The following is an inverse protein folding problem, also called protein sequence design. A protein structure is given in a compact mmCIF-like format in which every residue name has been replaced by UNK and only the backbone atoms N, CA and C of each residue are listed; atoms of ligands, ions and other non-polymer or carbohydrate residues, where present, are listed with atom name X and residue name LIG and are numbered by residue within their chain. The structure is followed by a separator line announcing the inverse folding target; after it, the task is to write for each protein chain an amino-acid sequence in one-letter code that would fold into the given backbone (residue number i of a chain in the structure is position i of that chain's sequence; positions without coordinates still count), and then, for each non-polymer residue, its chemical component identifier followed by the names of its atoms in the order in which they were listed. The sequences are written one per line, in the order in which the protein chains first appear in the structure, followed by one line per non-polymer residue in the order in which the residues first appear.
data_IF_946386855356
#
_entry.id   IF_946386855356
#
_cell.length_a   1.000
_cell.length_b   1.000
_cell.length_c   1.000
_cell.angle_alpha   90.00
_cell.angle_beta   90.00
_cell.angle_gamma   90.00
#
_symmetry.space_group_name_H-M   'P 1'
#
loop_
_entity.id
_entity.type
_entity.pdbx_description
1 polymer ?
#
# COMPACT_ATOMS: atom_id res chain seq x y z
N UNK A 1 -8.05 13.37 -13.36
CA UNK A 1 -6.53 14.20 -13.42
C UNK A 1 -5.85 12.84 -12.84
N UNK A 2 -4.82 12.46 -13.67
CA UNK A 2 -3.65 11.27 -13.12
C UNK A 2 -2.50 12.02 -13.28
N UNK A 3 -1.65 11.74 -11.98
CA UNK A 3 -0.61 11.60 -11.31
C UNK A 3 0.33 11.00 -11.47
N UNK A 4 1.25 10.53 -11.91
CA UNK A 4 1.75 9.13 -11.72
C UNK A 4 3.52 9.57 -12.64
N UNK A 5 4.74 9.08 -11.43
CA UNK A 5 6.01 8.92 -12.12
C UNK A 5 6.22 8.16 -13.07
N UNK A 6 5.17 7.46 -13.42
CA UNK A 6 5.67 5.91 -14.15
C UNK A 6 5.14 6.48 -15.49
N UNK A 7 3.79 7.08 -15.67
CA UNK A 7 3.00 7.07 -16.60
C UNK A 7 3.78 7.47 -17.86
N UNK A 8 4.51 8.52 -17.70
CA UNK A 8 5.59 8.91 -18.70
C UNK A 8 6.09 7.61 -19.46
N UNK A 9 6.46 6.59 -19.45
CA UNK A 9 7.26 6.10 -19.63
C UNK A 9 6.56 4.37 -19.74
N UNK A 10 5.47 4.35 -19.50
CA UNK A 10 4.25 3.20 -19.57
C UNK A 10 3.37 2.74 -20.46
N UNK A 11 3.88 2.27 -21.63
CA UNK A 11 3.57 1.76 -22.88
C UNK A 11 1.93 1.38 -22.83
N UNK A 12 1.74 0.73 -22.20
CA UNK A 12 0.61 -0.24 -21.71
C UNK A 12 -0.37 1.39 -20.87
N UNK A 13 -0.50 2.52 -20.63
CA UNK A 13 -0.75 3.64 -19.95
C UNK A 13 -1.33 4.56 -21.09
N UNK A 14 -0.65 4.32 -22.65
CA UNK A 14 -0.70 5.55 -23.76
C UNK A 14 -2.17 5.68 -23.84
N UNK A 15 -3.48 4.66 -23.66
CA UNK A 15 -4.38 5.50 -23.60
C UNK A 15 -4.87 6.45 -22.79
N UNK A 16 -4.17 6.31 -21.55
CA UNK A 16 -4.73 7.39 -20.36
C UNK A 16 -4.48 8.80 -20.76
N UNK A 17 -3.09 8.72 -21.16
CA UNK A 17 -2.69 10.11 -21.87
C UNK A 17 -3.82 10.50 -22.96
N UNK A 18 -4.47 10.26 -23.72
CA UNK A 18 -4.87 10.42 -24.91
C UNK A 18 -6.52 10.73 -24.00
N UNK A 19 -7.05 10.14 -23.31
CA UNK A 19 -8.57 10.68 -22.33
C UNK A 19 -8.41 10.98 -21.26
N UNK A 20 -7.60 11.38 -20.79
CA UNK A 20 -7.66 12.00 -19.59
C UNK A 20 -6.54 13.24 -19.68
N UNK A 21 -6.11 14.03 -18.47
CA UNK A 21 -5.52 15.15 -18.22
C UNK A 21 -4.47 14.51 -16.95
N UNK A 22 -3.16 14.25 -17.57
CA UNK A 22 -1.92 13.39 -17.44
C UNK A 22 -0.86 14.24 -16.63
N UNK A 23 -0.28 14.35 -15.33
CA UNK A 23 0.80 14.66 -15.11
C UNK A 23 1.90 13.63 -14.75
N UNK A 24 3.19 13.90 -15.30
CA UNK A 24 4.49 12.91 -15.01
C UNK A 24 5.10 12.98 -13.91
N UNK A 25 4.73 13.93 -13.32
CA UNK A 25 5.66 13.88 -11.62
C UNK A 25 4.65 14.67 -10.70
N UNK A 26 4.44 14.43 -9.68
CA UNK A 26 3.79 15.85 -8.27
C UNK A 26 4.46 16.22 -8.41
N UNK A 27 3.61 17.66 -8.02
CA UNK A 27 3.79 19.00 -7.60
C UNK A 27 2.87 19.28 -7.01
N UNK A 28 2.78 20.54 -5.85
CA UNK A 28 1.64 21.09 -5.00
C UNK A 28 1.07 22.00 -5.68
N UNK A 29 1.24 22.75 -7.18
CA UNK A 29 1.19 23.14 -7.88
C UNK A 29 -0.07 22.89 -8.99
N UNK A 30 0.08 21.98 -9.03
CA UNK A 30 -0.83 20.87 -9.65
C UNK A 30 -2.09 20.40 -9.17
N UNK A 31 -2.11 20.23 -7.94
CA UNK A 31 -3.07 20.32 -6.98
C UNK A 31 -3.88 21.23 -6.60
N UNK A 32 -3.12 22.43 -6.45
CA UNK A 32 -3.70 23.79 -6.46
C UNK A 32 -4.59 23.70 -7.58
N UNK A 33 -3.75 23.85 -9.28
CA UNK A 33 -4.27 24.10 -10.44
C UNK A 33 -6.02 22.99 -10.38
N UNK A 34 -5.45 21.83 -10.04
CA UNK A 34 -7.01 20.94 -9.81
C UNK A 34 -8.02 22.02 -8.78
N UNK A 35 -7.87 22.05 -7.48
CA UNK A 35 -8.70 23.26 -6.72
C UNK A 35 -9.30 24.04 -7.58
N UNK A 36 -7.73 25.19 -8.05
CA UNK A 36 -8.71 26.23 -8.82
C UNK A 36 -9.26 26.16 -9.64
N UNK A 37 -9.61 25.18 -10.72
CA UNK A 37 -10.21 24.60 -12.00
C UNK A 37 -11.79 24.44 -11.24
N UNK A 38 -11.60 23.32 -9.94
CA UNK A 38 -12.94 23.30 -9.60
C UNK A 38 -14.12 24.06 -8.90
N UNK A 39 -13.18 25.34 -8.16
CA UNK A 39 -13.54 26.56 -8.08
C UNK A 39 -14.25 27.26 -8.79
N UNK A 40 -13.81 27.50 -10.08
CA UNK A 40 -13.88 28.47 -11.05
C UNK A 40 -15.08 28.43 -11.96
N UNK A 41 -16.23 27.12 -11.60
CA UNK A 41 -17.40 26.56 -11.72
C UNK A 41 -18.68 27.05 -11.11
N UNK A 42 -19.70 27.44 -11.58
CA UNK A 42 -20.64 27.64 -10.11
C UNK A 42 -20.84 26.59 -9.92
N UNK A 43 -22.01 26.13 -8.93
CA UNK A 43 -21.83 25.09 -7.65
C UNK A 43 -22.68 24.19 -8.64
N UNK A 44 -23.61 24.46 -9.28
CA UNK A 44 -24.50 23.93 -9.85
C UNK A 44 -23.82 23.02 -11.48
N UNK A 45 -22.91 23.72 -11.86
CA UNK A 45 -22.55 23.27 -13.13
C UNK A 45 -20.45 22.87 -12.40
N UNK A 46 -20.30 22.63 -11.35
CA UNK A 46 -19.17 21.76 -11.38
C UNK A 46 -18.94 20.16 -11.80
N UNK A 47 -17.99 20.25 -12.49
CA UNK A 47 -18.20 18.87 -13.14
C UNK A 47 -17.77 17.75 -11.66
N UNK A 48 -18.11 16.46 -11.88
CA UNK A 48 -17.42 15.64 -11.07
C UNK A 48 -16.12 15.19 -11.46
N UNK A 49 -15.19 15.07 -10.98
CA UNK A 49 -13.94 14.37 -10.87
C UNK A 49 -13.33 13.14 -10.37
N UNK A 50 -12.73 12.88 -10.77
CA UNK A 50 -12.03 11.67 -9.82
C UNK A 50 -9.94 12.15 -10.19
N UNK A 51 -9.43 11.73 -9.33
CA UNK A 51 -8.51 12.31 -9.16
C UNK A 51 -7.21 11.04 -8.55
N UNK A 52 -6.04 10.68 -9.31
CA UNK A 52 -5.32 9.32 -8.67
C UNK A 52 -4.23 10.26 -8.77
N UNK A 53 -3.62 9.59 -7.48
CA UNK A 53 -1.76 10.01 -7.36
C UNK A 53 -1.31 8.54 -7.03
N UNK A 54 -0.66 8.20 -8.23
CA UNK A 54 0.08 7.00 -7.89
C UNK A 54 1.61 7.23 -7.91
N UNK A 55 2.03 6.58 -7.15
CA UNK A 55 3.33 6.10 -6.90
C UNK A 55 4.26 7.83 -6.64
N UNK A 56 3.88 8.31 -6.25
CA UNK A 56 3.90 9.65 -5.96
C UNK A 56 4.56 10.32 -4.90
N UNK A 57 4.31 9.40 -3.79
CA UNK A 57 4.55 9.69 -2.13
C UNK A 57 5.88 9.92 -1.99
N UNK A 58 6.99 9.58 -2.43
CA UNK A 58 8.36 9.77 -2.01
C UNK A 58 8.31 11.18 -2.46
N UNK A 59 7.64 11.63 -3.77
CA UNK A 59 8.15 13.44 -3.46
C UNK A 59 7.04 14.70 -3.04
N UNK A 60 6.35 13.72 -2.22
CA UNK A 60 5.12 14.11 -1.62
C UNK A 60 5.85 15.21 0.04
N UNK A 61 6.02 16.39 0.16
CA UNK A 61 6.54 16.89 1.49
C UNK A 61 5.08 16.54 3.09
N UNK A 62 5.76 16.41 3.96
CA UNK A 62 4.54 16.43 4.87
C UNK A 62 3.68 17.07 5.06
N UNK A 63 3.62 18.71 4.94
CA UNK A 63 3.15 19.19 5.00
C UNK A 63 1.76 20.10 3.56
N UNK A 64 2.20 18.80 2.35
CA UNK A 64 2.14 19.14 1.06
C UNK A 64 0.49 19.13 0.51
N UNK A 65 0.11 19.73 -0.51
CA UNK A 65 -1.09 20.06 -0.23
C UNK A 65 -2.21 19.10 -0.90
N UNK A 66 -1.63 17.74 -0.56
CA UNK A 66 -2.75 16.50 -1.09
C UNK A 66 -3.29 16.23 0.28
N UNK A 67 -2.66 16.64 1.53
CA UNK A 67 -3.36 16.50 2.25
C UNK A 67 -4.34 17.29 3.16
N UNK A 68 -4.07 18.41 2.27
CA UNK A 68 -5.62 19.34 2.75
C UNK A 68 -6.34 18.81 1.54
N UNK A 69 -6.14 18.24 0.42
CA UNK A 69 -6.78 17.88 -0.77
C UNK A 69 -7.80 16.47 0.06
N UNK A 70 -6.93 15.46 0.33
CA UNK A 70 -7.31 14.58 1.07
C UNK A 70 -8.66 14.87 2.69
N UNK A 71 -8.55 15.60 2.83
CA UNK A 71 -9.47 15.88 4.14
C UNK A 71 -10.72 16.63 3.32
N UNK A 72 -10.89 17.53 1.98
CA UNK A 72 -11.50 18.42 1.37
C UNK A 72 -12.00 18.14 0.34
N UNK A 73 -11.50 17.21 -0.48
CA UNK A 73 -11.64 16.80 -1.78
C UNK A 73 -13.70 17.15 -2.33
N UNK A 74 -14.05 16.54 -1.40
CA UNK A 74 -15.72 16.67 -1.76
C UNK A 74 -16.22 17.63 -1.93
N UNK A 75 -15.92 18.92 -1.00
CA UNK A 75 -15.98 20.22 -1.31
C UNK A 75 -16.00 21.27 -2.76
N UNK A 76 -14.97 20.40 -3.43
CA UNK A 76 -14.55 20.14 -4.81
C UNK A 76 -15.12 19.33 -5.54
N UNK A 77 -16.37 19.27 -5.24
CA UNK A 77 -16.82 18.19 -6.32
C UNK A 77 -16.19 16.68 -6.88
N UNK A 78 -14.98 16.18 -6.20
CA UNK A 78 -14.18 15.52 -6.28
C UNK A 78 -14.93 14.07 -5.71
N UNK A 79 -15.26 12.99 -6.36
CA UNK A 79 -16.11 12.25 -6.26
C UNK A 79 -15.44 10.82 -5.92
N UNK A 80 -13.74 10.97 -6.63
CA UNK A 80 -12.80 9.78 -6.04
C UNK A 80 -11.51 10.12 -6.13
N UNK A 81 -10.80 10.30 -5.05
CA UNK A 81 -9.69 10.71 -5.09
C UNK A 81 -8.72 8.91 -4.15
N UNK A 82 -7.97 8.88 -5.22
CA UNK A 82 -7.03 7.53 -5.13
C UNK A 82 -6.02 8.11 -4.93
N UNK A 83 -4.54 7.40 -4.03
CA UNK A 83 -3.91 7.63 -3.77
C UNK A 83 -2.70 6.23 -3.68
N UNK A 84 -2.33 5.76 -3.92
CA UNK A 84 -1.48 4.74 -4.60
C UNK A 84 -0.19 4.87 -3.46
N UNK A 85 0.77 4.10 -3.06
CA UNK A 85 1.87 3.30 -2.46
C UNK A 85 2.31 2.50 -2.18
N UNK A 86 3.56 2.24 -2.65
CA UNK A 86 4.45 0.95 -2.06
C UNK A 86 4.85 0.79 -0.07
N UNK A 87 4.88 2.11 0.31
CA UNK A 87 5.14 2.10 1.63
C UNK A 87 3.74 2.67 2.43
N UNK A 88 3.45 2.02 3.29
CA UNK A 88 2.64 2.37 4.34
C UNK A 88 2.44 3.53 5.08
N UNK A 89 3.93 3.54 5.35
CA UNK A 89 4.45 5.23 6.30
C UNK A 89 4.66 6.46 5.40
N UNK A 90 4.43 6.25 3.91
CA UNK A 90 5.07 7.62 3.22
C UNK A 90 3.59 7.91 2.95
N UNK A 91 2.38 7.10 3.02
CA UNK A 91 1.29 7.46 3.33
C UNK A 91 1.18 8.66 4.65
N UNK A 92 0.55 9.87 4.50
CA UNK A 92 0.77 10.53 5.67
C UNK A 92 -0.87 10.24 6.38
N UNK A 93 -0.61 10.69 8.41
CA UNK A 93 -1.88 10.35 9.11
C UNK A 93 -3.23 10.99 8.24
N UNK A 94 -2.98 12.14 7.56
CA UNK A 94 -3.74 12.85 7.60
C UNK A 94 -4.82 11.90 6.54
N UNK A 95 -3.85 11.71 5.57
CA UNK A 95 -4.61 10.88 4.61
C UNK A 95 -5.32 9.25 4.58
N UNK A 96 -4.41 8.74 5.90
CA UNK A 96 -5.48 7.52 6.58
C UNK A 96 -6.79 7.74 7.20
N UNK A 97 -6.77 8.78 7.52
CA UNK A 97 -7.59 9.24 8.77
C UNK A 97 -8.96 9.64 7.85
N UNK A 98 -8.33 10.10 6.59
CA UNK A 98 -9.50 10.60 5.80
C UNK A 98 -10.14 9.05 4.94
N UNK A 99 -9.46 8.32 4.52
CA UNK A 99 -9.48 7.17 3.67
C UNK A 99 -10.59 6.53 4.32
N UNK A 100 -11.86 6.00 3.41
CA UNK A 100 -12.65 5.59 3.27
C UNK A 100 -12.49 4.18 2.79
N UNK A 101 -12.05 3.74 2.11
CA UNK A 101 -11.33 2.61 1.77
C UNK A 101 -9.97 2.10 1.29
N UNK A 102 -9.56 1.46 1.66
CA UNK A 102 -8.05 0.86 1.79
C UNK A 102 -7.89 -0.58 1.28
N UNK A 103 -6.89 -0.26 0.24
CA UNK A 103 -6.79 -1.47 -0.34
C UNK A 103 -4.98 -1.88 -0.01
N UNK A 104 -5.15 -3.08 0.65
CA UNK A 104 -3.60 -3.99 0.73
C UNK A 104 -3.60 -5.08 -0.25
N UNK A 105 -2.69 -4.85 -1.25
CA UNK A 105 -1.78 -6.14 -2.48
C UNK A 105 -1.11 -7.05 -1.81
N UNK A 106 -0.86 -7.85 -1.98
CA UNK A 106 -0.02 -9.13 -2.14
C UNK A 106 1.11 -8.90 -2.93
N UNK A 107 2.34 -9.18 -3.08
CA UNK A 107 2.88 -9.80 -1.37
C UNK A 107 3.35 -8.59 -1.03
N UNK A 108 3.17 -8.56 0.36
CA UNK A 108 3.26 -7.12 1.55
C UNK A 108 5.00 -7.20 1.74
N UNK A 109 5.70 -5.80 1.41
CA UNK A 109 7.28 -6.39 1.27
C UNK A 109 7.65 -6.54 2.52
N UNK A 110 7.19 -6.89 3.50
CA UNK A 110 7.78 -7.30 4.82
C UNK A 110 6.55 -7.35 5.82
N UNK A 111 7.03 -8.33 6.90
CA UNK A 111 6.17 -8.39 8.28
C UNK A 111 6.28 -6.80 8.94
N UNK A 112 7.07 -6.13 8.91
CA UNK A 112 7.51 -5.06 9.76
C UNK A 112 6.53 -4.27 9.35
N UNK A 113 6.27 -3.95 7.57
CA UNK A 113 5.08 -2.84 7.25
C UNK A 113 3.78 -3.77 7.49
N UNK A 114 3.56 -4.66 7.34
CA UNK A 114 2.01 -5.60 8.15
C UNK A 114 1.70 -5.16 9.13
N UNK A 115 2.45 -5.23 10.15
CA UNK A 115 2.25 -5.31 11.80
C UNK A 115 1.72 -3.56 11.59
N UNK A 116 2.15 -2.85 11.35
CA UNK A 116 1.64 -0.97 11.42
C UNK A 116 0.53 -1.19 10.78
N UNK A 117 0.21 -1.94 9.32
CA UNK A 117 -1.24 -1.59 9.20
C UNK A 117 -1.79 -2.49 10.34
N UNK A 118 -1.65 -3.22 10.79
CA UNK A 118 -2.58 -3.88 11.42
C UNK A 118 -2.64 -3.17 13.14
N UNK A 119 -1.39 -2.51 13.73
CA UNK A 119 -1.61 -1.86 14.49
C UNK A 119 -2.37 -0.52 14.30
N UNK A 120 -2.42 -0.23 13.35
CA UNK A 120 -3.51 1.44 13.06
C UNK A 120 -4.91 0.74 12.84
N UNK A 121 -5.31 -0.51 11.92
CA UNK A 121 -6.36 -0.37 11.78
C UNK A 121 -7.45 -1.94 12.57
N UNK A 122 -6.02 -2.97 13.20
CA UNK A 122 -6.42 -4.29 13.98
C UNK A 122 -7.28 -3.84 14.48
N UNK A 123 -7.52 -2.91 15.82
CA UNK A 123 -8.74 -2.97 16.50
C UNK A 123 -9.93 -2.91 15.68
N UNK A 124 -10.14 -2.63 15.05
CA UNK A 124 -11.31 -2.11 13.88
C UNK A 124 -12.09 -3.93 13.59
N UNK A 125 -11.40 -4.84 13.54
CA UNK A 125 -10.99 -5.92 13.22
C UNK A 125 -10.92 -7.19 14.14
N UNK A 126 -11.16 -6.63 15.44
CA UNK A 126 -10.85 -7.95 16.45
C UNK A 126 -9.66 -8.16 16.65
N UNK A 127 -8.51 -6.93 16.37
CA UNK A 127 -7.09 -7.12 16.83
C UNK A 127 -6.01 -7.65 15.93
N UNK A 128 -4.98 -6.71 15.76
CA UNK A 128 -3.82 -7.21 15.19
C UNK A 128 -3.54 -8.46 14.68
N UNK A 129 -3.41 -9.41 15.22
CA UNK A 129 -3.65 -10.80 15.19
C UNK A 129 -4.66 -11.17 14.19
N UNK A 130 -5.73 -10.90 14.30
CA UNK A 130 -6.87 -11.01 13.47
C UNK A 130 -6.70 -10.79 12.22
N UNK A 131 -6.22 -9.18 12.38
CA UNK A 131 -6.33 -8.81 11.01
C UNK A 131 -5.25 -9.29 10.27
N UNK A 132 -3.73 -9.60 10.67
CA UNK A 132 -2.60 -10.49 9.97
C UNK A 132 -3.71 -11.87 9.62
N UNK A 133 -4.39 -12.61 10.09
CA UNK A 133 -4.84 -13.95 9.77
C UNK A 133 -5.95 -13.54 8.42
N UNK A 134 -6.52 -12.23 8.61
CA UNK A 134 -7.81 -11.90 7.42
C UNK A 134 -6.78 -11.90 6.28
N UNK A 135 -5.86 -10.84 6.50
CA UNK A 135 -4.46 -10.63 5.22
C UNK A 135 -4.29 -12.03 4.31
N UNK A 136 -3.72 -12.95 5.43
CA UNK A 136 -3.65 -14.10 4.71
C UNK A 136 -4.57 -14.63 3.81
N UNK A 137 -5.60 -15.03 4.83
CA UNK A 137 -6.54 -15.62 4.31
C UNK A 137 -6.86 -15.04 2.39
N UNK A 138 -7.20 -13.44 2.82
CA UNK A 138 -7.83 -12.86 1.64
C UNK A 138 -6.59 -12.41 0.65
N UNK A 139 -4.98 -12.87 0.78
CA UNK A 139 -3.76 -12.90 -0.52
C UNK A 139 -3.18 -13.88 -0.66
N UNK A 140 -3.72 -15.24 -0.91
CA UNK A 140 -3.28 -16.39 -0.85
C UNK A 140 -2.35 -16.59 -2.10
N UNK A 141 -2.56 -15.38 -3.01
CA UNK A 141 -1.80 -15.71 -4.49
C UNK A 141 -1.18 -14.17 -4.53
N UNK A 142 -0.62 -14.70 -5.54
CA UNK A 142 0.27 -12.99 -6.37
C UNK A 142 -1.31 -12.25 -6.82
N UNK A 143 -1.52 -10.93 -7.21
CA UNK A 143 -2.05 -10.00 -6.91
C UNK A 143 -3.48 -10.10 -6.39
N UNK A 144 -4.21 -10.87 -5.17
CA UNK A 144 -4.61 -10.65 -4.64
C UNK A 144 -4.82 -9.56 -3.23
N UNK A 145 -5.92 -9.01 -3.27
CA UNK A 145 -5.59 -7.98 -2.29
C UNK A 145 -6.75 -8.08 -1.25
N UNK A 146 -6.71 -7.38 0.32
CA UNK A 146 -7.69 -7.08 1.45
C UNK A 146 -8.24 -5.84 1.10
N UNK A 147 -9.59 -6.07 0.78
CA UNK A 147 -10.29 -4.36 0.81
C UNK A 147 -10.58 -4.21 2.21
N UNK A 148 -10.71 -2.67 2.90
CA UNK A 148 -11.22 -2.45 3.76
C UNK A 148 -11.99 -1.65 3.66
N UNK A 149 -13.36 -1.80 3.81
CA UNK A 149 -14.57 -0.84 3.73
C UNK A 149 -14.43 -0.32 5.03
N UNK A 150 -14.30 1.07 5.59
CA UNK A 150 -14.30 1.83 6.73
C UNK A 150 -15.43 2.65 6.27
N UNK A 151 -16.13 2.40 5.76
CA UNK A 151 -18.07 3.43 5.45
C UNK A 151 -18.92 2.85 5.78
N UNK A 152 -18.51 1.29 6.15
CA UNK A 152 -19.81 0.28 6.84
C UNK A 152 -19.65 0.74 8.07
N UNK A 153 -20.72 0.25 8.75
CA UNK A 153 -20.55 0.37 10.01
C UNK A 153 -21.39 -0.50 10.98
N UNK A 154 -20.73 -1.86 11.36
CA UNK A 154 -19.34 -2.26 11.67
C UNK A 154 -18.59 -2.04 10.31
N UNK A 155 -17.39 -1.49 10.19
CA UNK A 155 -16.13 -1.88 9.12
C UNK A 155 -16.03 -3.36 8.41
N UNK A 156 -16.20 -3.37 7.08
CA UNK A 156 -16.07 -5.29 6.66
C UNK A 156 -14.73 -4.74 5.79
N UNK A 157 -13.80 -6.44 6.07
CA UNK A 157 -12.95 -6.89 5.59
C UNK A 157 -13.49 -7.33 4.21
N UNK A 158 -12.95 -7.81 2.74
CA UNK A 158 -13.09 -8.20 1.76
C UNK A 158 -12.07 -8.30 1.26
N UNK A 159 -12.29 -10.29 0.65
CA UNK A 159 -11.12 -10.51 -0.24
C UNK A 159 -11.45 -9.96 -1.30
N UNK A 160 -10.44 -9.06 -2.27
CA UNK A 160 -11.02 -8.45 -3.37
C UNK A 160 -12.06 -7.73 -2.96
N UNK A 161 -12.79 -7.23 -3.89
CA UNK A 161 -13.87 -6.71 -3.57
C UNK A 161 -15.15 -7.73 -3.56
N UNK A 162 -15.19 -8.86 -3.58
CA UNK A 162 -16.35 -9.58 -3.86
C UNK A 162 -16.62 -10.50 -2.24
N UNK A 163 -15.59 -11.26 -1.73
CA UNK A 163 -16.04 -11.82 -0.66
C UNK A 163 -15.70 -11.23 0.80
N UNK A 164 -16.45 -11.04 1.48
CA UNK A 164 -16.48 -10.48 2.97
C UNK A 164 -15.84 -11.84 3.92
N UNK A 165 -14.64 -11.42 4.08
CA UNK A 165 -13.79 -11.94 5.06
C UNK A 165 -14.13 -11.64 6.32
N UNK A 166 -14.66 -10.91 7.43
CA UNK A 166 -15.00 -9.99 8.63
C UNK A 166 -16.35 -9.56 8.54
N UNK A 167 -17.44 -9.80 9.33
CA UNK A 167 -18.47 -8.75 9.32
C UNK A 167 -19.05 -8.51 11.06
N UNK A 168 -18.91 -7.49 11.36
CA UNK A 168 -19.12 -7.13 12.70
C UNK A 168 -17.88 -7.87 13.79
N UNK A 169 -18.45 -7.55 14.88
CA UNK A 169 -17.38 -8.36 15.81
C UNK A 169 -16.73 -9.90 15.88
N UNK A 170 -17.70 -10.71 15.58
CA UNK A 170 -17.02 -12.04 15.12
C UNK A 170 -16.87 -12.21 13.86
N UNK A 171 -15.44 -12.75 13.76
CA UNK A 171 -14.77 -13.56 12.48
C UNK A 171 -15.12 -14.65 12.21
N UNK A 172 -15.73 -15.03 10.79
CA UNK A 172 -16.12 -15.93 10.25
C UNK A 172 -15.48 -16.95 9.82
N UNK A 173 -14.16 -17.24 10.76
CA UNK A 173 -13.20 -17.92 10.34
C UNK A 173 -13.66 -19.45 11.49
N UNK A 174 -14.37 -20.22 10.36
CA UNK A 174 -14.72 -21.73 10.79
C UNK A 174 -12.61 -22.28 10.91
N UNK A 175 -12.72 -22.72 12.27
CA UNK A 175 -11.18 -23.21 12.57
C UNK A 175 -9.82 -23.07 12.03
N UNK A 176 -9.21 -22.15 11.38
CA UNK A 176 -7.79 -22.02 10.65
C UNK A 176 -7.21 -23.02 11.98
N UNK A 177 -6.86 -24.77 12.44
CA UNK A 177 -6.09 -25.02 12.46
C UNK A 177 -4.89 -24.52 13.43
N UNK A 178 -4.92 -24.36 14.76
CA UNK A 178 -3.62 -23.55 15.41
C UNK A 178 -2.60 -24.88 15.76
N UNK A 179 -2.58 -25.84 15.03
CA UNK A 179 -1.31 -26.58 14.65
C UNK A 179 -0.05 -26.44 13.55
N UNK A 180 -0.68 -25.83 13.15
CA UNK A 180 0.25 -25.89 11.95
C UNK A 180 0.49 -24.35 11.42
N UNK A 181 0.79 -23.54 12.11
CA UNK A 181 1.18 -21.92 12.15
C UNK A 181 1.83 -21.81 13.16
N UNK A 182 3.15 -21.61 12.79
CA UNK A 182 4.40 -21.43 13.21
C UNK A 182 4.92 -20.48 12.19
N UNK A 183 5.06 -19.04 12.52
CA UNK A 183 4.60 -18.24 11.52
C UNK A 183 6.63 -17.93 10.85
N UNK A 184 7.66 -18.77 11.42
CA UNK A 184 8.52 -18.88 11.00
C UNK A 184 8.45 -19.76 9.83
N UNK A 185 7.99 -21.24 9.64
CA UNK A 185 8.04 -22.41 8.68
C UNK A 185 7.60 -21.80 7.06
N UNK A 186 7.01 -20.79 7.30
CA UNK A 186 6.05 -20.60 6.40
C UNK A 186 6.79 -19.43 5.32
N UNK A 187 7.33 -18.33 6.06
CA UNK A 187 8.29 -17.56 5.12
C UNK A 187 10.03 -18.39 5.05
N UNK A 188 10.73 -19.38 5.37
CA UNK A 188 11.02 -20.46 4.49
C UNK A 188 10.59 -21.14 3.64
N UNK A 189 9.63 -21.37 3.46
CA UNK A 189 8.90 -22.22 2.61
C UNK A 189 8.89 -21.24 0.44
N UNK A 190 8.64 -19.54 1.31
CA UNK A 190 8.12 -18.97 -0.06
C UNK A 190 9.52 -18.45 -0.72
N UNK A 191 10.60 -18.62 0.55
CA UNK A 191 12.07 -17.89 -0.11
C UNK A 191 12.44 -18.94 -0.88
N UNK A 192 11.85 -20.32 -0.44
CA UNK A 192 12.87 -21.80 -0.95
C UNK A 192 12.09 -22.14 -2.68
N UNK A 193 10.73 -21.62 -2.71
CA UNK A 193 10.17 -21.71 -4.07
C UNK A 193 10.87 -20.86 -5.09
N UNK A 194 11.51 -19.53 -4.57
CA UNK A 194 11.29 -18.52 -5.50
C UNK A 194 13.20 -19.08 -5.87
N UNK A 195 13.59 -19.95 -6.05
CA UNK A 195 15.02 -20.21 -6.47
C UNK A 195 15.75 -20.00 -6.59
N UNK A 196 16.36 -18.67 -5.30
CA UNK A 196 17.46 -18.30 -5.07
C UNK A 196 18.53 -19.37 -4.49
N UNK A 197 18.93 -19.98 -5.09
CA UNK A 197 20.25 -21.24 -4.55
C UNK A 197 21.28 -20.26 -4.51
N UNK A 198 21.43 -19.60 -3.21
CA UNK A 198 23.61 -19.03 -3.20
C UNK A 198 23.95 -19.86 -3.36
N UNK A 199 25.07 -19.25 -3.76
CA UNK A 199 26.38 -20.46 -4.66
C UNK A 199 26.94 -20.31 -2.93
N UNK A 200 27.30 -21.62 -2.44
CA UNK A 200 27.96 -21.64 -1.28
C UNK A 200 29.75 -21.25 -1.94
N UNK A 201 30.40 -20.22 -1.64
CA UNK A 201 31.70 -20.01 -1.86
C UNK A 201 32.67 -20.92 -0.91
N UNK A 202 33.04 -21.87 -0.95
CA UNK A 202 33.92 -22.08 -0.12
C UNK A 202 35.01 -21.19 0.75
N UNK A 203 35.33 -21.34 1.96
CA UNK A 203 36.45 -20.33 2.88
C UNK A 203 37.33 -21.58 3.14
N UNK A 204 38.15 -21.60 1.80
CA UNK A 204 39.77 -22.08 2.14
C UNK A 204 40.27 -21.37 3.50
N UNK A 205 40.47 -21.92 4.47
CA UNK A 205 41.03 -21.91 5.67
C UNK A 205 42.86 -21.81 5.36
N UNK A 206 43.45 -20.50 4.92
CA UNK A 206 44.91 -20.87 5.21
C UNK A 206 45.18 -20.24 6.65
N UNK A 207 46.33 -21.27 7.16
CA UNK A 207 46.98 -21.19 8.31
C UNK A 207 48.06 -20.49 8.19
N UNK A 208 47.74 -19.00 8.36
CA UNK A 208 49.74 -18.66 8.81
C UNK A 208 50.32 -18.61 10.12
N UNK A 209 51.25 -19.50 10.03
CA UNK A 209 52.12 -19.92 11.09
C UNK A 209 53.43 -18.75 11.20
N UNK A 210 53.87 -18.42 12.58
CA UNK A 210 54.29 -17.44 13.20
C UNK A 210 55.99 -18.11 12.60
N UNK A 211 56.81 -17.32 12.37
CA UNK A 211 57.93 -17.07 13.00
C UNK A 211 59.14 -15.98 12.22
N UNK A 212 59.59 -15.32 12.88
CA UNK A 212 61.10 -14.52 12.61
C UNK A 212 61.01 -13.04 12.55
N UNK A 213 61.19 -12.74 13.71
CA UNK A 213 62.10 -11.20 14.20
C UNK A 213 63.18 -10.91 13.16
N UNK A 214 63.48 -10.03 12.82
CA UNK A 214 64.88 -9.52 12.14
C UNK A 214 64.77 -8.38 12.21
N UNK A 215 65.42 -7.19 12.71
CA UNK A 215 66.47 -5.90 12.79
C UNK A 215 66.66 -5.33 11.19
N UNK A 216 66.15 -4.39 11.27
CA UNK A 216 67.04 -2.91 11.33
C UNK A 216 66.59 -1.60 10.51
#
# INVERSE_FOLDING_TARGET
DIISNTIANDVTSRFLKEAFNTHDHYNDNIIDGIVERQKSFEKEDQPEIAVVVDDCLGSIKREGRINHLASRFRHYNIKLLIISSQNFRAVSPIIRQNATNIIIGSPFPNRKELLKVADEYGDLFGGADMFISAYKYATPDRYNFIHLDLQENPPVMYKNFDFPVMIGEKPQFKEINKKNFSLEENLDNSIKDNGLTGNKRGKKSSKVTDSELGTL
#
